data_IF_403300152552
#
_entry.id   IF_403300152552
#
_cell.length_a   1.000
_cell.length_b   1.000
_cell.length_c   1.000
_cell.angle_alpha   90.00
_cell.angle_beta   90.00
_cell.angle_gamma   90.00
#
_symmetry.space_group_name_H-M   'P 1'
#
loop_
_entity.id
_entity.type
_entity.pdbx_description
1 polymer ?
#
# COMPACT_ATOMS: atom_id res chain seq x y z
N UNK A 1 -15.78 -10.78 13.57
CA UNK A 1 -14.27 -10.50 12.97
C UNK A 1 -14.02 -9.11 12.71
N UNK A 2 -13.10 -8.43 13.33
CA UNK A 2 -12.87 -7.35 13.43
C UNK A 2 -12.42 -7.26 11.65
N UNK A 3 -12.96 -5.35 11.31
CA UNK A 3 -12.48 -4.82 10.59
C UNK A 3 -11.65 -4.80 10.12
N UNK A 4 -10.77 -5.21 8.32
CA UNK A 4 -8.86 -5.06 8.41
C UNK A 4 -9.10 -4.31 7.51
N UNK A 5 -8.46 -2.66 7.65
CA UNK A 5 -7.90 -1.66 7.07
C UNK A 5 -6.17 -1.65 6.68
N UNK A 6 -6.08 -2.13 5.51
CA UNK A 6 -4.81 -2.22 4.59
C UNK A 6 -4.48 -0.92 4.47
N UNK A 7 -3.03 -0.87 4.95
CA UNK A 7 -2.45 0.37 4.54
C UNK A 7 -1.00 -0.16 4.15
N UNK A 8 -0.94 0.56 3.13
CA UNK A 8 0.46 0.16 1.72
C UNK A 8 1.21 1.66 2.20
N UNK A 9 2.84 1.64 2.71
CA UNK A 9 3.18 2.20 2.26
C UNK A 9 4.60 1.62 1.00
N UNK A 10 4.05 3.11 0.35
CA UNK A 10 4.35 3.28 -0.77
C UNK A 10 5.58 4.62 -0.95
N UNK A 11 6.09 5.09 0.24
CA UNK A 11 6.74 6.13 0.53
C UNK A 11 8.40 5.84 0.11
N UNK A 12 9.42 6.38 -0.22
CA UNK A 12 10.48 6.47 -0.51
C UNK A 12 11.01 6.44 -1.91
N UNK A 13 12.42 6.90 -1.75
CA UNK A 13 12.99 7.46 -3.26
C UNK A 13 13.35 6.00 -4.34
N UNK A 14 12.93 4.90 -3.65
CA UNK A 14 13.76 3.47 -4.02
C UNK A 14 14.76 3.80 -4.75
N UNK A 15 15.79 4.45 -4.71
CA UNK A 15 17.26 4.77 -5.04
C UNK A 15 18.61 3.65 -5.46
N UNK A 16 17.91 2.37 -4.53
CA UNK A 16 18.81 1.74 -4.63
C UNK A 16 18.80 0.95 -5.91
N UNK A 17 18.02 0.67 -6.83
CA UNK A 17 17.90 0.03 -8.07
C UNK A 17 18.58 0.86 -8.90
N UNK A 18 18.65 2.04 -8.72
CA UNK A 18 19.18 2.53 -9.97
C UNK A 18 20.15 1.78 -11.17
N UNK A 19 19.86 1.99 -12.40
CA UNK A 19 19.06 3.00 -13.17
C UNK A 19 17.69 2.61 -13.37
N UNK A 20 17.58 1.34 -12.92
CA UNK A 20 16.00 1.11 -12.70
C UNK A 20 14.92 1.73 -12.46
N UNK A 21 15.49 2.18 -10.97
CA UNK A 21 14.54 3.15 -10.42
C UNK A 21 15.10 4.35 -10.36
N UNK A 22 14.07 5.51 -10.87
CA UNK A 22 14.32 6.91 -10.21
C UNK A 22 13.50 7.31 -9.26
N UNK A 23 13.90 8.99 -9.42
CA UNK A 23 13.70 9.83 -7.92
C UNK A 23 11.85 10.11 -8.04
N UNK A 24 11.14 9.91 -9.53
CA UNK A 24 10.16 10.51 -10.10
C UNK A 24 9.41 8.56 -10.22
N UNK A 25 10.01 7.63 -10.32
CA UNK A 25 9.89 6.36 -10.52
C UNK A 25 10.57 5.26 -10.14
N UNK A 26 9.94 5.34 -8.43
CA UNK A 26 10.85 4.79 -7.48
C UNK A 26 10.36 3.34 -7.59
N UNK A 27 11.25 2.02 -7.02
CA UNK A 27 11.36 0.65 -7.00
C UNK A 27 9.71 0.15 -6.90
N UNK A 28 8.85 0.42 -6.30
CA UNK A 28 7.29 0.16 -5.49
C UNK A 28 6.70 0.31 -6.68
N UNK A 29 6.78 1.40 -7.91
CA UNK A 29 6.30 1.49 -8.55
C UNK A 29 6.91 0.50 -10.48
N UNK A 30 7.49 -0.31 -10.16
CA UNK A 30 8.54 -0.99 -11.34
C UNK A 30 7.97 -2.22 -11.56
N UNK A 31 7.61 -2.67 -12.96
CA UNK A 31 7.25 -4.08 -12.93
C UNK A 31 8.49 -4.99 -12.80
N UNK A 32 8.98 -5.56 -11.85
CA UNK A 32 10.17 -6.28 -11.92
C UNK A 32 9.72 -7.65 -12.05
N UNK A 33 8.95 -8.34 -12.05
CA UNK A 33 8.64 -9.54 -11.40
C UNK A 33 7.83 -9.90 -12.82
N UNK A 34 6.26 -9.49 -12.59
CA UNK A 34 5.16 -9.36 -13.63
C UNK A 34 4.72 -8.39 -14.31
N UNK A 35 3.74 -8.45 -14.88
CA UNK A 35 3.14 -7.14 -15.89
C UNK A 35 2.31 -5.98 -14.55
N UNK A 36 2.55 -6.13 -13.78
CA UNK A 36 2.34 -5.51 -12.40
C UNK A 36 3.45 -5.15 -11.51
N UNK A 37 3.02 -4.15 -10.94
CA UNK A 37 3.97 -3.36 -10.42
C UNK A 37 4.68 -3.88 -8.97
N UNK A 38 5.15 -3.67 -8.13
CA UNK A 38 5.08 -4.37 -6.36
C UNK A 38 4.10 -3.70 -6.11
N UNK A 39 3.65 -2.06 -5.94
CA UNK A 39 2.41 -1.53 -5.54
C UNK A 39 1.07 -2.57 -5.73
N UNK A 40 1.10 -2.80 -7.37
CA UNK A 40 -0.48 -2.86 -7.32
C UNK A 40 -0.02 -4.94 -7.24
N UNK A 41 0.80 -5.45 -6.70
CA UNK A 41 0.70 -6.83 -6.77
C UNK A 41 0.50 -6.67 -4.93
N UNK A 42 1.13 -5.63 -3.89
CA UNK A 42 0.68 -5.77 -2.85
C UNK A 42 -1.08 -5.46 -2.75
N UNK A 43 -1.83 -4.26 -3.43
CA UNK A 43 -2.80 -4.03 -3.26
C UNK A 43 -3.57 -5.54 -3.64
N UNK A 44 -3.38 -6.18 -5.11
CA UNK A 44 -4.37 -7.28 -4.94
C UNK A 44 -3.78 -8.09 -4.03
N UNK A 45 -3.25 -8.35 -3.33
CA UNK A 45 -3.26 -8.93 -1.95
C UNK A 45 -3.81 -8.98 -1.10
N UNK A 46 -3.62 -7.38 -0.79
CA UNK A 46 -4.65 -6.82 0.68
C UNK A 46 -6.15 -7.10 0.08
N UNK A 47 -6.54 -6.53 -1.33
CA UNK A 47 -7.95 -6.74 -1.53
C UNK A 47 -8.41 -7.95 -1.46
N UNK A 48 -7.94 -9.13 -1.63
CA UNK A 48 -8.03 -10.86 -1.03
C UNK A 48 -8.63 -11.12 -0.11
N UNK A 49 -8.37 -10.19 1.45
CA UNK A 49 -8.53 -10.36 2.67
C UNK A 49 -9.98 -10.61 2.66
N UNK A 50 -10.27 -11.09 3.86
CA UNK A 50 -12.08 -10.96 4.49
C UNK A 50 -11.86 -9.67 5.14
N UNK A 51 -13.02 -9.42 5.78
CA UNK A 51 -13.35 -8.14 6.09
C UNK A 51 -12.64 -7.00 5.84
N UNK A 52 -12.08 -6.90 4.87
CA UNK A 52 -11.06 -5.74 4.23
C UNK A 52 -11.63 -4.56 4.05
N UNK A 53 -11.88 -3.94 4.68
CA UNK A 53 -11.92 -2.29 4.23
C UNK A 53 -10.77 -1.29 3.25
N UNK A 54 -11.58 -0.14 2.27
CA UNK A 54 -11.03 0.17 1.39
C UNK A 54 -9.45 0.57 1.61
N UNK A 55 -8.55 0.68 0.99
CA UNK A 55 -6.77 0.46 1.26
C UNK A 55 -6.27 1.75 1.20
N UNK A 56 -5.76 2.15 2.52
CA UNK A 56 -5.04 3.55 2.40
C UNK A 56 -3.59 2.94 2.00
N UNK A 57 -3.24 4.27 0.44
CA UNK A 57 -1.78 4.02 0.35
C UNK A 57 -1.18 5.28 1.17
N UNK A 58 -0.02 5.10 1.66
CA UNK A 58 0.84 6.49 2.02
C UNK A 58 1.95 6.48 1.01
N UNK A 59 1.99 7.59 0.30
CA UNK A 59 2.85 7.84 -0.85
C UNK A 59 3.20 9.68 -0.96
N UNK A 60 4.66 9.57 -1.09
CA UNK A 60 5.21 10.99 -1.12
C UNK A 60 4.27 11.78 -2.22
N UNK A 61 4.14 13.09 -2.18
CA UNK A 61 3.52 13.88 -3.04
C UNK A 61 4.31 14.14 -4.31
N UNK A 62 5.56 14.05 -4.93
CA UNK A 62 5.54 14.26 -5.93
C UNK A 62 4.94 12.59 -6.61
N UNK A 63 4.75 11.64 -6.16
CA UNK A 63 4.00 10.23 -6.79
C UNK A 63 3.00 10.41 -6.78
N UNK A 64 2.25 10.85 -6.07
CA UNK A 64 0.59 10.60 -6.40
C UNK A 64 0.18 10.43 -7.55
N UNK A 65 0.21 11.19 -8.74
CA UNK A 65 -0.54 10.76 -10.27
C UNK A 65 -0.34 9.30 -10.46
N UNK A 66 0.88 9.27 -10.83
CA UNK A 66 1.73 7.76 -10.67
C UNK A 66 1.10 6.85 -9.64
N UNK A 67 0.90 6.91 -8.95
CA UNK A 67 0.19 6.08 -8.08
C UNK A 67 -1.30 5.39 -7.96
N UNK A 68 -2.18 6.70 -8.24
CA UNK A 68 -2.99 6.95 -8.41
C UNK A 68 -3.48 6.32 -9.77
N UNK A 69 -2.76 6.25 -11.07
CA UNK A 69 -3.01 5.83 -12.09
C UNK A 69 -2.49 4.49 -12.22
N UNK A 70 -1.89 3.87 -11.55
CA UNK A 70 -1.36 1.93 -10.83
C UNK A 70 -2.45 1.79 -10.22
N UNK A 71 -3.29 2.33 -9.49
CA UNK A 71 -3.91 1.89 -8.78
C UNK A 71 -5.29 1.52 -9.40
N UNK A 72 -5.93 2.56 -10.21
CA UNK A 72 -6.90 2.95 -11.04
C UNK A 72 -6.59 1.89 -12.52
N UNK A 73 -5.73 1.50 -12.68
CA UNK A 73 -5.63 0.26 -13.63
C UNK A 73 -5.99 -0.91 -13.22
N UNK A 74 -6.06 -1.25 -12.45
CA UNK A 74 -6.12 -3.04 -11.83
C UNK A 74 -7.38 -2.91 -11.44
N UNK A 75 -8.35 -1.86 -11.10
CA UNK A 75 -9.95 -2.30 -11.03
C UNK A 75 -10.00 -3.26 -10.25
N UNK A 76 -9.52 -3.33 -8.74
CA UNK A 76 -9.28 -4.22 -7.76
C UNK A 76 -10.07 -3.81 -6.37
N UNK A 77 -9.98 -2.38 -6.41
CA UNK A 77 -11.03 -1.86 -5.16
C UNK A 77 -11.83 -0.88 -6.21
N UNK A 78 -13.02 -0.20 -5.48
CA UNK A 78 -13.93 0.51 -6.28
C UNK A 78 -13.72 1.82 -5.70
N UNK A 79 -13.05 1.69 -3.91
CA UNK A 79 -12.86 2.56 -3.41
C UNK A 79 -11.66 2.83 -2.80
N UNK A 80 -10.22 3.98 -2.48
CA UNK A 80 -8.95 3.97 -1.97
C UNK A 80 -9.14 5.10 -1.39
N UNK A 81 -7.95 5.54 -0.64
CA UNK A 81 -7.56 6.74 0.25
C UNK A 81 -5.78 6.81 -0.31
N UNK A 82 -5.80 7.71 -0.52
CA UNK A 82 -4.23 7.99 -0.91
C UNK A 82 -3.75 9.10 0.32
N UNK A 83 -3.16 8.93 0.92
CA UNK A 83 -2.30 9.89 2.14
C UNK A 83 -1.10 10.10 1.20
N UNK A 84 -0.81 11.69 1.74
CA UNK A 84 0.02 12.47 0.72
C UNK A 84 1.36 12.59 1.68
N UNK A 85 2.57 12.67 1.83
CA UNK A 85 3.56 12.88 2.39
C UNK A 85 4.32 13.91 1.69
N UNK A 86 4.06 15.03 2.39
CA UNK A 86 4.93 16.46 2.21
C UNK A 86 6.34 16.19 1.96
N UNK A 87 7.00 15.57 3.07
CA UNK A 87 8.01 15.03 3.53
C UNK A 87 8.19 13.77 4.00
N UNK A 88 9.04 12.86 3.33
CA UNK A 88 9.11 11.46 3.82
C UNK A 88 9.83 11.25 4.99
N UNK A 89 9.52 10.78 6.56
CA UNK A 89 10.63 10.38 7.28
C UNK A 89 10.19 9.41 8.06
N UNK A 90 10.53 8.27 7.55
CA UNK A 90 10.68 7.07 7.59
C UNK A 90 9.27 6.03 7.83
N UNK A 91 9.13 5.51 8.30
CA UNK A 91 7.38 4.51 8.66
C UNK A 91 7.07 5.48 9.79
N UNK A 92 7.45 5.43 11.15
CA UNK A 92 6.40 5.60 11.85
C UNK A 92 5.77 6.80 11.75
N UNK A 93 5.51 8.30 11.38
CA UNK A 93 5.08 9.04 10.73
C UNK A 93 3.83 8.39 9.67
N UNK A 94 3.95 7.83 9.04
CA UNK A 94 3.13 7.18 7.64
C UNK A 94 2.42 6.52 8.40
N UNK A 95 2.44 5.59 9.67
CA UNK A 95 1.43 4.61 10.29
C UNK A 95 0.81 5.41 11.49
N UNK A 96 1.37 6.75 12.15
CA UNK A 96 0.75 7.52 12.63
C UNK A 96 -0.13 7.86 11.85
N UNK A 97 -0.44 8.93 10.90
CA UNK A 97 -0.94 9.39 9.60
C UNK A 97 -2.07 8.51 9.27
N UNK A 98 -1.83 6.98 8.82
CA UNK A 98 -2.63 6.31 8.84
C UNK A 98 -3.79 5.75 10.08
N UNK A 99 -3.30 5.54 11.49
CA UNK A 99 -3.81 5.10 12.22
C UNK A 99 -4.73 6.48 12.82
N UNK A 100 -4.37 7.44 12.51
CA UNK A 100 -5.12 8.72 12.68
C UNK A 100 -6.54 8.61 11.61
N UNK A 101 -5.89 9.15 10.68
CA UNK A 101 -7.18 8.75 9.73
C UNK A 101 -8.20 7.68 9.61
N UNK A 102 -7.72 6.37 10.08
CA UNK A 102 -8.31 5.54 10.57
C UNK A 102 -9.02 5.54 11.43
N UNK A 103 -8.60 5.97 12.61
CA UNK A 103 -9.70 6.15 13.74
C UNK A 103 -11.00 7.14 13.28
N UNK A 104 -10.62 8.13 12.72
CA UNK A 104 -11.66 9.31 12.70
C UNK A 104 -12.85 8.53 11.04
N UNK A 105 -12.76 7.51 10.57
CA UNK A 105 -13.41 6.96 9.78
C UNK A 105 -14.06 6.12 9.98
N UNK A 106 -13.63 4.97 10.64
CA UNK A 106 -13.82 3.71 10.70
C UNK A 106 -14.12 3.29 12.16
N UNK A 107 -15.07 2.49 12.36
CA UNK A 107 -15.47 1.84 13.41
C UNK A 107 -14.17 1.49 14.76
N UNK A 108 -14.43 1.41 16.06
CA UNK A 108 -13.76 0.96 16.71
C UNK A 108 -13.37 -0.18 16.80
N UNK A 109 -12.03 -0.84 16.98
CA UNK A 109 -11.54 -1.89 16.72
C UNK A 109 -11.28 -2.39 15.24
N UNK A 110 -11.28 -1.54 14.43
CA UNK A 110 -10.14 -1.65 13.23
C UNK A 110 -8.88 -1.86 13.39
N UNK A 111 -8.85 -3.17 12.72
CA UNK A 111 -7.30 -3.62 12.56
C UNK A 111 -6.29 -2.65 11.61
N UNK A 112 -4.98 -2.29 11.72
CA UNK A 112 -4.50 -1.73 11.03
C UNK A 112 -3.39 -2.67 10.23
N UNK A 113 -3.73 -3.16 8.72
CA UNK A 113 -2.58 -4.23 8.65
C UNK A 113 -1.58 -3.28 7.88
N UNK A 114 -0.68 -3.28 8.25
CA UNK A 114 0.63 -2.25 7.48
C UNK A 114 1.39 -2.93 6.81
N UNK A 115 1.72 -2.54 5.18
CA UNK A 115 1.93 -3.74 3.89
C UNK A 115 3.10 -2.72 3.30
N UNK A 116 4.47 -3.39 3.47
CA UNK A 116 5.20 -2.54 2.54
C UNK A 116 5.00 -2.68 1.08
N UNK A 117 5.20 -1.63 0.35
CA UNK A 117 4.44 -1.56 -1.13
C UNK A 117 5.70 -2.32 -1.83
N UNK A 118 6.96 -3.00 -1.63
CA UNK A 118 8.18 -3.22 -1.87
C UNK A 118 8.42 -5.03 -1.94
N UNK A 119 7.60 -5.23 -0.89
CA UNK A 119 7.67 -6.73 -0.55
C UNK A 119 7.21 -7.62 -1.00
N UNK A 120 8.07 -8.84 -1.73
CA UNK A 120 7.47 -9.62 -2.34
C UNK A 120 6.94 -11.10 -1.50
N UNK A 121 5.47 -11.44 -1.67
CA UNK A 121 4.70 -12.51 -0.88
C UNK A 121 4.64 -13.74 -1.84
N UNK A 122 5.69 -14.82 -1.56
CA UNK A 122 5.72 -15.79 -2.64
C UNK A 122 4.30 -16.70 -2.40
N UNK A 123 4.05 -17.20 -1.17
CA UNK A 123 2.76 -17.64 -0.62
C UNK A 123 1.41 -17.06 -0.92
N UNK A 124 1.02 -16.91 -1.03
CA UNK A 124 -0.30 -15.69 -1.00
C UNK A 124 -1.65 -16.29 0.03
N UNK A 125 -1.80 -17.61 -0.37
CA UNK A 125 -2.72 -18.51 0.12
C UNK A 125 -2.12 -18.44 1.63
N UNK A 126 -0.74 -19.04 2.18
CA UNK A 126 -0.50 -18.73 3.55
C UNK A 126 -0.52 -17.22 4.06
N UNK A 127 -0.48 -16.49 3.53
CA UNK A 127 -0.82 -14.60 3.60
C UNK A 127 -1.69 -14.61 4.62
N UNK A 128 -2.87 -15.05 3.38
CA UNK A 128 -4.24 -15.26 3.73
C UNK A 128 -4.70 -15.66 4.82
N UNK A 129 -4.32 -16.80 5.33
CA UNK A 129 -4.51 -17.71 5.88
C UNK A 129 -4.15 -16.77 7.15
N UNK A 130 -3.07 -16.63 7.49
CA UNK A 130 -2.10 -16.11 9.05
C UNK A 130 -2.94 -14.78 9.29
N UNK A 131 -3.44 -13.90 8.14
CA UNK A 131 -3.99 -13.07 8.12
C UNK A 131 -5.58 -12.83 9.40
N UNK A 132 -5.77 -13.96 8.53
CA UNK A 132 -7.52 -14.08 9.27
C UNK A 132 -7.31 -15.10 10.35
N UNK A 133 -6.18 -15.41 10.74
CA UNK A 133 -6.33 -15.80 12.33
C UNK A 133 -6.25 -14.80 13.39
#
# INVERSE_FOLDING_TARGET
MASIQPVILAGGTGSRLWPLSRELYPKQLLQLIDQTSLLQTTLLRASRLPAVLPPLIVVGEEHRYITRTQVDELKCCDEYTILLEPLGRNTAPAVCAAAEYSGRHNAAGTVLLILPADHIVRNQARFQEVVAE
#
